data_IF_665449282833
#
_entry.id   IF_665449282833
#
_cell.length_a   1.000
_cell.length_b   1.000
_cell.length_c   1.000
_cell.angle_alpha   90.00
_cell.angle_beta   90.00
_cell.angle_gamma   90.00
#
_symmetry.space_group_name_H-M   'P 1'
#
loop_
_entity.id
_entity.type
_entity.pdbx_description
1 polymer ?
#
# COMPACT_ATOMS: atom_id res chain seq x y z
N UNK A 1 9.08 45.37 -18.39
CA UNK A 1 9.13 43.87 -18.28
C UNK A 1 8.59 42.88 -18.20
N UNK A 2 8.33 42.05 -18.75
CA UNK A 2 7.82 40.81 -18.74
C UNK A 2 6.75 40.73 -17.36
N UNK A 3 5.67 40.51 -17.92
CA UNK A 3 4.80 40.26 -16.57
C UNK A 3 4.76 39.06 -16.32
N UNK A 4 5.45 38.35 -16.25
CA UNK A 4 5.95 36.43 -16.02
C UNK A 4 6.07 36.60 -14.17
N UNK A 5 6.65 37.70 -14.03
CA UNK A 5 7.11 37.94 -12.47
C UNK A 5 5.78 38.40 -11.62
N UNK A 6 4.93 38.95 -12.33
CA UNK A 6 3.30 39.34 -11.35
C UNK A 6 2.71 38.73 -11.83
N UNK A 7 2.46 38.08 -12.81
CA UNK A 7 1.73 36.46 -13.26
C UNK A 7 1.96 35.62 -11.82
N UNK A 8 3.09 34.88 -11.64
CA UNK A 8 4.07 34.12 -10.77
C UNK A 8 3.75 34.57 -9.27
N UNK A 9 3.53 35.86 -8.90
CA UNK A 9 3.39 36.44 -8.03
C UNK A 9 1.58 36.55 -7.44
N UNK A 10 1.13 36.99 -8.79
CA UNK A 10 -0.15 36.30 -8.15
C UNK A 10 -0.92 35.02 -7.95
N UNK A 11 -0.39 34.13 -8.62
CA UNK A 11 -0.62 32.94 -8.19
C UNK A 11 -0.43 32.21 -6.45
N UNK A 12 0.93 32.80 -6.47
CA UNK A 12 1.33 32.75 -5.01
C UNK A 12 0.73 33.62 -3.70
N UNK A 13 -0.11 34.62 -4.37
CA UNK A 13 -0.66 35.31 -3.58
C UNK A 13 -2.15 34.44 -3.14
N UNK A 14 -2.78 33.58 -3.94
CA UNK A 14 -3.50 32.82 -4.13
C UNK A 14 -3.49 31.47 -2.91
N UNK A 15 -2.37 31.08 -2.70
CA UNK A 15 -2.26 30.20 -1.95
C UNK A 15 -3.04 30.57 -0.18
N UNK A 16 -3.31 31.74 0.39
CA UNK A 16 -3.72 32.12 1.35
C UNK A 16 -5.66 32.29 0.83
N UNK A 17 -5.60 31.38 -0.38
CA UNK A 17 -7.55 32.06 -0.54
C UNK A 17 -8.05 31.17 -0.07
N UNK A 18 -9.41 31.13 0.52
CA UNK A 18 -10.52 30.33 1.53
C UNK A 18 -10.57 29.51 0.44
N UNK A 19 -10.78 29.90 -0.52
CA UNK A 19 -11.51 28.08 -1.17
C UNK A 19 -9.82 26.95 -1.80
N UNK A 20 -10.52 25.64 -1.67
CA UNK A 20 -9.57 24.76 -1.23
C UNK A 20 -8.76 24.75 -2.95
N UNK A 21 -10.01 24.60 -3.81
CA UNK A 21 -10.04 24.88 -4.83
C UNK A 21 -8.56 25.52 -5.74
N UNK A 22 -8.93 26.69 -5.04
CA UNK A 22 -8.24 27.92 -6.12
C UNK A 22 -6.89 27.96 -4.97
N UNK A 23 -6.83 27.57 -4.15
CA UNK A 23 -4.90 27.00 -3.87
C UNK A 23 -4.72 26.10 -4.37
N UNK A 24 -5.18 25.34 -4.55
CA UNK A 24 -4.88 23.84 -5.07
C UNK A 24 -4.67 23.99 -6.61
N UNK A 25 -5.58 24.73 -7.30
CA UNK A 25 -4.90 25.34 -9.13
C UNK A 25 -3.95 26.38 -8.81
N UNK A 26 -3.85 27.36 -8.10
CA UNK A 26 -2.70 28.31 -7.98
C UNK A 26 -1.52 27.34 -7.76
N UNK A 27 -1.40 26.43 -6.79
CA UNK A 27 0.28 26.00 -6.69
C UNK A 27 0.69 25.18 -7.97
N UNK A 28 -0.76 24.34 -8.48
CA UNK A 28 -0.26 23.65 -10.16
C UNK A 28 0.22 25.05 -11.03
N UNK A 29 -0.44 26.15 -11.15
CA UNK A 29 -0.62 27.70 -11.67
C UNK A 29 1.45 27.56 -11.79
N UNK A 30 1.61 28.13 -10.12
CA UNK A 30 3.18 28.18 -10.17
C UNK A 30 4.09 27.01 -10.03
N UNK A 31 3.49 26.22 -10.31
CA UNK A 31 4.69 24.78 -10.52
C UNK A 31 4.94 25.22 -11.99
N UNK A 32 3.65 24.89 -13.22
CA UNK A 32 3.39 25.36 -14.14
C UNK A 32 4.55 26.39 -14.70
N UNK A 33 4.45 27.49 -14.25
CA UNK A 33 4.78 28.72 -14.78
C UNK A 33 6.83 28.88 -14.26
N UNK A 34 7.24 27.66 -13.44
CA UNK A 34 8.33 27.83 -13.22
C UNK A 34 8.79 26.71 -13.75
N UNK A 35 8.38 25.58 -14.22
CA UNK A 35 8.99 24.89 -15.47
C UNK A 35 8.70 25.82 -16.84
N UNK A 36 8.89 26.93 -16.74
CA UNK A 36 9.09 27.98 -17.94
C UNK A 36 10.26 28.53 -17.66
N UNK A 37 10.54 28.80 -16.57
CA UNK A 37 11.67 29.30 -16.43
C UNK A 37 12.68 28.79 -14.88
N UNK A 38 13.08 27.76 -14.61
CA UNK A 38 13.87 27.54 -13.27
C UNK A 38 14.08 28.18 -12.68
N UNK A 39 15.22 28.91 -13.56
CA UNK A 39 16.17 29.92 -12.73
C UNK A 39 15.91 30.68 -11.88
N UNK A 40 14.61 31.55 -12.45
CA UNK A 40 13.99 32.39 -11.66
C UNK A 40 13.24 32.20 -10.74
N UNK A 41 12.19 31.18 -10.81
CA UNK A 41 10.98 30.69 -9.81
C UNK A 41 11.40 29.96 -9.27
N UNK A 42 12.19 28.91 -9.61
CA UNK A 42 12.21 27.61 -8.61
C UNK A 42 13.33 28.42 -7.35
N UNK A 43 13.58 28.92 -7.19
CA UNK A 43 14.56 29.56 -5.98
C UNK A 43 13.64 29.85 -5.02
N UNK A 44 12.51 30.82 -5.57
CA UNK A 44 11.05 31.71 -4.68
C UNK A 44 10.35 30.32 -4.30
N UNK A 45 9.80 29.21 -5.10
CA UNK A 45 9.23 28.22 -4.45
C UNK A 45 10.09 27.55 -3.26
N UNK A 46 11.46 27.21 -3.42
CA UNK A 46 11.85 26.82 -2.69
C UNK A 46 12.47 27.38 -1.01
N UNK A 47 12.05 28.90 -1.09
CA UNK A 47 12.78 29.66 -0.03
C UNK A 47 10.92 29.43 0.91
N UNK A 48 10.38 29.56 -0.12
CA UNK A 48 8.58 29.69 0.62
C UNK A 48 8.54 28.05 1.43
N UNK A 49 9.01 27.09 0.58
CA UNK A 49 9.04 25.51 1.53
C UNK A 49 9.97 25.63 3.15
N UNK A 50 11.06 26.43 2.45
CA UNK A 50 11.94 26.31 3.83
C UNK A 50 11.18 27.32 4.82
N UNK A 51 10.70 29.01 4.75
CA UNK A 51 10.69 29.90 5.45
C UNK A 51 9.27 30.03 5.70
N UNK A 52 7.97 29.27 4.88
CA UNK A 52 6.83 29.84 5.36
C UNK A 52 5.72 28.65 5.78
N UNK A 53 5.60 28.49 6.88
CA UNK A 53 5.05 27.07 7.41
C UNK A 53 3.19 26.92 6.96
N UNK A 54 2.99 27.95 6.66
CA UNK A 54 1.71 28.27 5.79
C UNK A 54 1.53 27.80 4.36
N UNK A 55 2.31 28.12 3.59
CA UNK A 55 2.73 27.72 2.45
C UNK A 55 3.34 26.76 2.21
N UNK A 56 3.68 26.30 3.14
CA UNK A 56 4.75 24.81 2.98
C UNK A 56 4.14 23.71 1.52
N UNK A 57 2.60 23.68 2.20
CA UNK A 57 2.21 22.27 1.94
C UNK A 57 2.41 23.08 0.19
N UNK A 58 1.57 23.94 -0.45
CA UNK A 58 0.91 24.08 -1.39
C UNK A 58 2.54 24.21 -1.81
N UNK A 59 3.16 24.98 -1.48
CA UNK A 59 4.58 24.92 -2.41
C UNK A 59 5.51 23.78 -2.86
N UNK A 60 5.26 22.81 -2.11
CA UNK A 60 5.68 21.54 -2.00
C UNK A 60 4.81 20.89 -3.31
N UNK A 61 3.45 20.64 -2.95
CA UNK A 61 2.75 20.87 -4.62
C UNK A 61 3.23 21.70 -5.81
N UNK A 62 3.42 22.49 -5.85
CA UNK A 62 3.97 23.45 -6.70
C UNK A 62 5.22 22.63 -7.00
N UNK A 63 6.06 22.54 -6.25
CA UNK A 63 7.65 21.77 -6.81
C UNK A 63 7.28 20.36 -7.09
N UNK A 64 6.32 19.63 -6.54
CA UNK A 64 6.25 18.31 -6.92
C UNK A 64 5.45 18.31 -8.88
N UNK A 65 4.87 19.51 -9.22
CA UNK A 65 4.18 19.56 -10.53
C UNK A 65 6.16 19.83 -11.11
N UNK A 66 6.71 20.77 -10.98
CA UNK A 66 8.32 21.02 -10.82
C UNK A 66 8.51 19.67 -11.51
N UNK A 67 9.00 19.24 -10.62
CA UNK A 67 9.58 17.53 -10.69
C UNK A 67 9.20 16.59 -11.56
N UNK A 68 7.70 16.49 -11.34
CA UNK A 68 7.12 15.76 -11.96
C UNK A 68 7.39 15.57 -13.70
N UNK A 69 7.23 17.34 -14.16
CA UNK A 69 6.51 17.85 -15.39
C UNK A 69 7.87 18.45 -16.22
N UNK A 70 9.05 18.63 -15.45
CA UNK A 70 10.73 18.79 -16.14
C UNK A 70 11.21 17.66 -17.04
N UNK A 71 11.89 18.09 -18.13
CA UNK A 71 12.26 17.44 -18.54
C UNK A 71 13.76 16.62 -17.61
N UNK A 72 14.30 15.13 -18.62
CA UNK A 72 14.99 15.01 -17.33
C UNK A 72 16.36 15.97 -16.73
N UNK A 73 16.71 16.49 -18.00
CA UNK A 73 18.35 17.49 -18.39
C UNK A 73 17.72 18.46 -17.31
N UNK A 74 17.05 19.34 -17.19
CA UNK A 74 15.80 20.13 -16.23
C UNK A 74 16.35 20.17 -15.19
N UNK A 75 15.58 18.72 -14.58
CA UNK A 75 15.67 18.08 -13.62
C UNK A 75 17.02 18.10 -13.05
N UNK A 76 18.40 17.27 -13.47
CA UNK A 76 19.33 16.84 -13.21
C UNK A 76 19.39 18.30 -12.62
N UNK A 77 19.81 19.65 -13.62
CA UNK A 77 20.36 20.43 -12.93
C UNK A 77 19.72 21.59 -11.73
N UNK A 78 19.03 20.76 -11.40
CA UNK A 78 18.07 21.36 -10.38
C UNK A 78 18.30 20.73 -8.75
N UNK A 79 18.03 19.33 -9.17
CA UNK A 79 18.30 18.06 -8.33
C UNK A 79 19.14 18.23 -6.91
N UNK A 80 20.23 19.24 -6.69
CA UNK A 80 21.40 19.10 -5.83
C UNK A 80 20.96 20.16 -5.26
N UNK A 81 19.97 21.38 -5.63
CA UNK A 81 19.24 22.84 -4.87
C UNK A 81 17.86 22.07 -4.28
N UNK A 82 17.80 20.82 -4.87
CA UNK A 82 16.12 20.46 -4.05
C UNK A 82 16.26 19.59 -3.13
N UNK A 83 17.40 18.80 -3.14
CA UNK A 83 17.68 17.55 -2.63
C UNK A 83 17.42 17.74 -0.80
N UNK A 84 18.24 18.88 -0.46
CA UNK A 84 18.41 19.31 1.03
C UNK A 84 17.27 19.18 1.41
N UNK A 85 16.73 20.79 0.81
CA UNK A 85 15.38 21.40 1.44
C UNK A 85 14.19 19.88 1.45
N UNK A 86 14.13 19.36 0.63
CA UNK A 86 13.04 18.41 0.48
C UNK A 86 13.22 17.23 2.07
N UNK A 87 14.80 16.52 2.25
CA UNK A 87 14.64 16.09 3.47
C UNK A 87 14.29 16.64 4.41
N UNK A 88 15.12 17.67 5.02
CA UNK A 88 14.80 18.70 5.62
C UNK A 88 13.69 18.96 6.44
N UNK A 89 12.74 19.50 5.39
CA UNK A 89 11.40 19.70 5.49
C UNK A 89 10.34 18.33 5.88
N UNK A 90 10.83 17.32 5.13
CA UNK A 90 10.26 15.73 5.57
C UNK A 90 9.86 15.21 7.10
N UNK A 91 11.70 15.32 7.33
CA UNK A 91 12.25 15.33 9.01
C UNK A 91 10.77 15.86 10.13
N UNK A 92 10.35 17.28 10.08
CA UNK A 92 9.55 17.62 10.90
C UNK A 92 8.15 17.95 10.46
N UNK A 93 7.96 17.97 9.62
CA UNK A 93 6.64 17.86 8.89
C UNK A 93 5.57 16.49 9.47
N UNK A 94 4.20 17.00 9.02
CA UNK A 94 2.88 15.98 9.21
C UNK A 94 3.17 15.03 7.70
N UNK A 95 2.41 13.85 7.84
CA UNK A 95 2.34 12.94 7.21
C UNK A 95 1.80 13.74 5.41
N UNK A 96 1.24 13.94 5.38
CA UNK A 96 0.78 14.74 3.79
C UNK A 96 1.63 15.30 3.18
N UNK A 97 2.72 16.24 3.90
CA UNK A 97 3.70 17.23 3.54
C UNK A 97 4.87 15.77 3.15
N UNK A 98 5.21 15.28 3.82
CA UNK A 98 6.21 14.17 4.00
C UNK A 98 5.76 13.35 2.58
N UNK A 99 5.13 12.80 2.72
CA UNK A 99 4.60 12.21 1.31
C UNK A 99 4.25 12.82 0.09
N UNK A 100 3.95 14.04 0.01
CA UNK A 100 4.71 14.89 -1.23
C UNK A 100 6.25 14.88 -1.42
N UNK A 101 7.27 15.38 -0.13
CA UNK A 101 8.48 15.42 -0.19
C UNK A 101 8.95 14.10 -0.75
N UNK A 102 8.11 12.89 -0.41
CA UNK A 102 9.03 11.50 -0.62
C UNK A 102 8.50 11.29 -2.51
N UNK A 103 7.57 12.12 -2.89
CA UNK A 103 7.36 11.81 -4.36
C UNK A 103 8.52 12.31 -4.94
N UNK A 104 8.78 13.63 -4.39
CA UNK A 104 9.62 14.88 -5.13
C UNK A 104 11.03 14.11 -5.33
N UNK A 105 11.48 13.68 -4.05
CA UNK A 105 12.85 12.53 -3.44
C UNK A 105 12.78 11.67 -4.45
N UNK A 106 12.01 10.47 -4.63
CA UNK A 106 12.11 9.39 -5.38
C UNK A 106 11.89 9.60 -6.99
N UNK A 107 11.25 11.01 -7.56
CA UNK A 107 11.77 11.43 -8.91
C UNK A 107 13.34 12.05 -9.02
N UNK A 108 13.40 12.52 -8.67
CA UNK A 108 14.93 13.19 -8.37
C UNK A 108 15.76 12.11 -7.55
N UNK A 109 15.51 10.84 -7.66
CA UNK A 109 16.84 9.71 -7.67
C UNK A 109 16.67 9.22 -8.93
N UNK A 110 15.62 9.23 -9.45
CA UNK A 110 15.84 8.87 -10.73
C UNK A 110 16.79 9.43 -11.63
N UNK A 111 17.31 10.59 -11.97
CA UNK A 111 18.32 11.14 -12.55
C UNK A 111 19.48 11.26 -12.25
N UNK A 112 19.76 10.69 -10.86
CA UNK A 112 21.10 10.45 -10.84
C UNK A 112 21.54 9.29 -9.68
N UNK A 113 20.72 7.57 -10.25
CA UNK A 113 20.61 6.67 -9.30
C UNK A 113 22.00 6.60 -8.03
N UNK A 114 23.43 6.58 -9.47
CA UNK A 114 24.82 6.32 -8.37
C UNK A 114 24.94 7.04 -7.40
N UNK A 115 24.07 8.78 -7.29
CA UNK A 115 24.30 9.40 -6.34
C UNK A 115 23.45 9.50 -5.17
N UNK A 116 22.28 9.50 -5.74
CA UNK A 116 21.43 9.53 -4.82
C UNK A 116 20.70 8.29 -4.48
N UNK A 117 20.94 7.06 -4.93
CA UNK A 117 20.68 5.46 -3.77
C UNK A 117 21.08 5.77 -2.81
N UNK A 118 22.45 5.60 -2.70
CA UNK A 118 23.31 5.79 -1.60
C UNK A 118 22.83 6.50 -0.52
N UNK A 119 22.42 7.60 -1.08
CA UNK A 119 22.06 9.08 0.24
C UNK A 119 20.85 8.15 0.72
N UNK A 120 19.95 7.59 0.25
CA UNK A 120 18.82 6.88 0.43
C UNK A 120 18.84 5.82 1.65
N UNK A 121 19.90 4.98 1.11
CA UNK A 121 20.26 4.18 2.03
C UNK A 121 20.87 4.52 2.59
N UNK A 122 22.00 5.27 3.09
CA UNK A 122 22.26 5.63 4.51
C UNK A 122 21.56 6.36 5.42
N UNK A 123 20.10 6.04 5.25
CA UNK A 123 19.11 7.36 5.89
C UNK A 123 18.35 6.39 6.38
N UNK A 124 17.94 4.75 6.07
CA UNK A 124 17.10 3.96 6.52
C UNK A 124 17.47 3.63 7.85
N UNK A 125 19.02 3.93 8.14
CA UNK A 125 19.71 3.75 9.97
C UNK A 125 19.14 4.72 10.83
N UNK A 126 18.60 6.11 10.26
CA UNK A 126 18.75 7.82 10.86
C UNK A 126 17.89 7.12 12.48
N UNK A 127 18.28 7.88 12.95
CA UNK A 127 17.47 7.66 14.50
C UNK A 127 15.82 8.48 14.21
N UNK A 128 15.78 9.15 13.63
CA UNK A 128 14.30 9.92 13.78
C UNK A 128 13.26 9.03 12.46
N UNK A 129 12.64 8.25 12.86
CA UNK A 129 11.30 7.95 11.72
C UNK A 129 10.81 8.32 11.01
N UNK A 130 10.54 9.67 10.69
CA UNK A 130 10.07 10.51 9.86
C UNK A 130 11.13 10.66 8.70
N UNK A 131 12.27 10.30 8.59
CA UNK A 131 13.22 10.27 7.93
C UNK A 131 13.54 8.61 7.09
N UNK A 132 13.12 8.11 8.12
CA UNK A 132 13.30 6.52 7.29
C UNK A 132 12.03 6.18 6.62
N UNK A 133 10.63 6.90 7.23
CA UNK A 133 9.68 6.87 6.68
C UNK A 133 9.56 7.43 5.03
N UNK A 134 10.47 8.96 5.23
CA UNK A 134 10.33 9.57 3.90
C UNK A 134 11.35 8.64 3.18
N UNK A 135 12.15 8.16 3.10
CA UNK A 135 13.26 7.14 2.33
C UNK A 135 12.17 5.62 1.99
N UNK A 136 11.45 5.29 2.49
CA UNK A 136 11.11 4.01 2.12
C UNK A 136 9.90 4.51 1.34
N UNK A 137 8.95 5.92 1.62
CA UNK A 137 8.07 6.27 0.58
C UNK A 137 8.77 6.67 -0.82
N UNK A 138 9.88 7.41 -0.69
CA UNK A 138 10.71 8.03 -1.89
C UNK A 138 10.75 6.57 -2.60
N UNK A 139 11.03 5.54 -2.18
CA UNK A 139 11.45 4.32 -2.83
C UNK A 139 10.59 3.54 -3.63
N UNK A 140 9.47 3.53 -2.14
CA UNK A 140 7.96 3.46 -3.23
C UNK A 140 7.34 4.39 -4.34
N UNK A 141 7.67 5.60 -5.17
CA UNK A 141 7.56 6.07 -5.86
C UNK A 141 8.29 6.06 -7.01
N UNK A 142 9.56 5.20 -6.74
CA UNK A 142 10.46 4.68 -8.05
C UNK A 142 9.72 3.67 -8.42
N UNK A 143 9.12 2.69 -8.25
CA UNK A 143 8.29 1.79 -8.48
C UNK A 143 7.77 1.94 -9.84
N UNK A 144 6.97 3.09 -9.84
CA UNK A 144 6.43 3.02 -10.41
C UNK A 144 6.53 3.75 -12.02
N UNK A 145 7.80 4.71 -12.16
CA UNK A 145 8.69 5.49 -13.17
C UNK A 145 10.17 5.61 -13.52
N UNK A 146 10.85 4.24 -13.64
CA UNK A 146 12.06 3.83 -13.69
C UNK A 146 12.56 2.84 -14.42
N UNK A 147 13.65 3.18 -15.32
CA UNK A 147 13.95 2.42 -16.61
C UNK A 147 14.88 0.84 -15.78
N UNK A 148 15.28 -0.08 -16.59
CA UNK A 148 16.39 -0.94 -16.28
C UNK A 148 17.12 -0.53 -15.77
N UNK A 149 18.01 0.71 -15.70
CA UNK A 149 19.14 0.47 -15.56
C UNK A 149 19.47 1.40 -14.23
N UNK A 150 17.69 1.68 -13.85
CA UNK A 150 17.92 1.83 -12.26
C UNK A 150 17.65 1.22 -11.24
N UNK A 151 16.85 -0.23 -11.80
CA UNK A 151 16.66 -1.46 -11.03
C UNK A 151 17.52 -2.47 -10.70
N UNK A 152 18.74 -2.42 -11.86
CA UNK A 152 19.81 -2.82 -11.46
C UNK A 152 21.06 -2.38 -10.30
N UNK A 153 20.99 -0.90 -10.30
CA UNK A 153 21.23 -0.24 -9.01
C UNK A 153 20.18 -0.77 -7.85
N UNK A 154 19.11 -0.41 -7.93
CA UNK A 154 18.11 -0.85 -6.34
C UNK A 154 18.01 -2.22 -5.91
N UNK A 155 18.37 -3.22 -6.63
CA UNK A 155 18.19 -4.78 -6.48
C UNK A 155 19.31 -4.88 -5.73
N UNK A 156 20.12 -4.99 -5.43
CA UNK A 156 20.84 -4.95 -4.22
C UNK A 156 20.83 -4.42 -2.71
N UNK A 157 20.20 -3.43 -3.12
CA UNK A 157 19.66 -2.78 -1.57
C UNK A 157 18.12 -2.64 -1.41
N UNK A 158 17.86 -3.63 -2.18
CA UNK A 158 16.15 -3.67 -2.13
C UNK A 158 15.54 -3.86 -0.92
N UNK A 159 16.53 -5.12 -0.31
CA UNK A 159 16.21 -6.04 0.71
C UNK A 159 15.71 -5.10 2.00
N UNK A 160 17.35 -4.25 2.07
CA UNK A 160 17.26 -3.21 3.24
C UNK A 160 16.43 -1.76 3.36
N UNK A 161 16.10 -1.79 2.10
CA UNK A 161 14.76 -1.09 2.44
C UNK A 161 13.44 -1.44 2.81
N UNK A 162 12.94 -2.94 2.18
CA UNK A 162 12.05 -3.54 2.62
C UNK A 162 11.69 -4.14 4.06
N UNK A 163 12.99 -4.13 4.28
CA UNK A 163 13.11 -4.70 5.84
C UNK A 163 12.63 -3.94 7.11
N UNK A 164 12.30 -2.33 6.39
CA UNK A 164 12.04 -1.63 7.40
C UNK A 164 10.24 -2.24 7.95
N UNK A 165 9.95 -3.19 7.18
CA UNK A 165 9.04 -4.03 7.86
C UNK A 165 8.91 -4.27 9.67
N UNK A 166 10.46 -4.33 9.62
CA UNK A 166 10.55 -4.86 11.14
C UNK A 166 11.14 -3.29 12.00
N UNK A 167 10.68 -2.25 11.45
CA UNK A 167 11.10 -0.88 12.00
C UNK A 167 10.79 -0.84 13.64
N UNK A 168 10.79 -0.25 14.16
CA UNK A 168 10.20 0.21 15.61
C UNK A 168 9.10 0.94 16.09
N UNK A 169 9.13 1.67 14.74
CA UNK A 169 7.99 2.92 14.38
C UNK A 169 6.71 2.06 13.83
N UNK A 170 5.19 2.33 13.48
CA UNK A 170 4.46 1.46 13.02
C UNK A 170 4.18 2.24 11.84
N UNK A 171 4.54 3.52 11.96
CA UNK A 171 4.77 4.21 10.34
C UNK A 171 5.09 3.63 9.58
N UNK A 172 6.85 3.45 9.72
CA UNK A 172 8.06 3.31 8.64
C UNK A 172 7.05 1.88 8.40
N UNK A 173 6.62 0.84 9.57
CA UNK A 173 6.58 -0.65 8.97
C UNK A 173 5.59 -0.74 7.63
N UNK A 174 4.38 0.18 8.08
CA UNK A 174 2.90 0.34 7.23
C UNK A 174 3.83 0.56 5.94
N UNK A 175 4.09 1.80 5.88
CA UNK A 175 4.87 1.95 4.23
C UNK A 175 6.07 1.17 4.03
N UNK A 176 6.71 0.75 4.55
CA UNK A 176 7.60 -0.62 3.97
C UNK A 176 6.72 -1.75 3.72
N UNK A 177 5.86 -1.84 4.27
CA UNK A 177 4.70 -2.80 3.40
C UNK A 177 4.23 -2.38 2.13
N UNK A 178 3.64 -0.77 2.23
CA UNK A 178 3.19 -0.24 1.25
C UNK A 178 4.15 -0.19 -0.39
N UNK A 179 5.19 -0.52 0.28
CA UNK A 179 6.60 0.14 -0.68
C UNK A 179 6.55 -1.27 -1.08
N UNK A 180 6.43 -2.49 -0.75
CA UNK A 180 6.81 -4.07 -1.41
C UNK A 180 5.66 -4.53 -1.72
N UNK A 181 3.97 -3.85 -1.34
CA UNK A 181 2.67 -4.01 -2.06
C UNK A 181 3.32 -3.94 -3.83
N UNK A 182 3.82 -2.02 -3.79
CA UNK A 182 3.50 -1.97 -4.61
C UNK A 182 4.45 -2.18 -5.52
N UNK A 183 6.11 -2.76 -5.17
CA UNK A 183 6.72 -3.71 -6.06
C UNK A 183 6.47 -4.64 -6.43
N UNK A 184 5.72 -6.06 -5.78
CA UNK A 184 5.15 -6.71 -6.30
C UNK A 184 3.87 -6.70 -7.21
N UNK A 185 3.40 -5.37 -7.05
CA UNK A 185 2.20 -5.19 -8.50
C UNK A 185 3.20 -4.57 -9.92
N UNK A 186 4.25 -3.85 -9.58
CA UNK A 186 4.59 -3.28 -10.93
C UNK A 186 5.90 -3.82 -11.57
N UNK A 187 6.81 -4.12 -10.39
CA UNK A 187 7.72 -4.90 -10.72
C UNK A 187 8.58 -6.22 -9.75
N UNK A 188 7.26 -6.74 -10.57
CA UNK A 188 7.48 -8.51 -9.64
C UNK A 188 8.88 -9.43 -9.84
N UNK A 189 9.61 -8.78 -10.79
CA UNK A 189 11.39 -9.55 -11.33
C UNK A 189 12.02 -9.14 -10.17
N UNK A 190 11.87 -7.74 -9.35
CA UNK A 190 12.93 -7.17 -8.35
C UNK A 190 13.01 -7.97 -7.23
N UNK A 191 11.38 -8.56 -6.91
CA UNK A 191 10.77 -9.12 -5.88
C UNK A 191 11.27 -10.53 -5.33
N UNK A 192 11.21 -11.21 -6.79
CA UNK A 192 11.28 -12.79 -6.84
C UNK A 192 12.37 -12.99 -6.23
N UNK A 193 13.65 -12.65 -6.15
CA UNK A 193 14.97 -13.08 -5.40
C UNK A 193 14.79 -13.11 -4.13
N UNK A 194 14.29 -12.31 -3.45
CA UNK A 194 14.15 -11.45 -2.28
C UNK A 194 13.30 -12.35 -1.41
N UNK A 195 12.21 -13.11 -1.98
CA UNK A 195 10.74 -13.38 -1.41
C UNK A 195 11.13 -14.34 0.25
N UNK A 196 12.37 -15.23 0.23
CA UNK A 196 12.47 -15.85 0.74
C UNK A 196 13.16 -15.14 2.60
N UNK A 197 13.71 -13.79 2.19
CA UNK A 197 13.88 -12.81 3.08
C UNK A 197 12.84 -12.26 3.53
N UNK A 198 11.90 -11.50 3.12
CA UNK A 198 11.02 -10.93 2.86
C UNK A 198 10.09 -11.38 3.33
N UNK A 199 9.39 -13.01 3.33
CA UNK A 199 8.08 -13.53 3.55
C UNK A 199 8.03 -13.48 5.34
N UNK A 200 9.12 -14.11 5.65
CA UNK A 200 8.76 -14.40 7.49
C UNK A 200 8.29 -12.94 8.00
N UNK A 201 9.15 -12.11 7.32
CA UNK A 201 8.68 -10.19 8.26
C UNK A 201 7.32 -10.14 7.76
N UNK A 202 6.68 -10.38 6.69
CA UNK A 202 5.44 -10.30 5.84
C UNK A 202 4.65 -10.67 6.53
N UNK A 203 4.95 -12.23 7.05
CA UNK A 203 3.50 -13.31 8.17
C UNK A 203 3.60 -12.68 9.60
N UNK A 204 4.88 -12.02 9.87
CA UNK A 204 4.53 -11.32 11.09
C UNK A 204 3.64 -10.62 11.63
N UNK A 205 3.38 -9.56 10.30
CA UNK A 205 2.62 -8.57 10.42
C UNK A 205 1.37 -8.49 9.93
N UNK A 206 0.86 -10.25 9.59
CA UNK A 206 -0.25 -10.60 9.13
C UNK A 206 -1.06 -11.25 10.64
N UNK A 207 -0.21 -10.85 12.05
CA UNK A 207 -0.95 -11.42 13.06
C UNK A 207 -1.49 -10.64 13.86
N UNK A 208 -2.43 -11.07 14.86
CA UNK A 208 -3.32 -9.43 16.01
C UNK A 208 -2.52 -9.72 16.68
N UNK A 209 -1.71 -8.33 16.23
CA UNK A 209 -0.99 -7.95 18.29
C UNK A 209 -1.77 -7.06 19.16
N UNK A 210 -2.05 -8.05 20.29
CA UNK A 210 -3.14 -7.16 21.40
C UNK A 210 -2.37 -6.21 21.59
N UNK A 211 -1.46 -5.90 21.60
CA UNK A 211 -0.72 -4.72 22.54
C UNK A 211 -1.02 -2.86 21.89
N UNK A 212 -1.59 -3.42 20.28
CA UNK A 212 -2.20 -2.25 19.36
C UNK A 212 -3.23 -1.86 19.54
N UNK A 213 -3.84 -2.91 20.59
CA UNK A 213 -5.29 -2.80 20.47
C UNK A 213 -5.73 -1.91 21.59
N UNK A 214 -6.07 -0.87 21.76
CA UNK A 214 -6.83 0.24 22.38
C UNK A 214 -8.26 -0.18 22.90
N UNK A 215 -9.26 0.06 23.95
CA UNK A 215 -10.25 0.12 24.17
C UNK A 215 -10.70 1.83 24.36
N UNK A 216 -11.35 2.50 23.75
CA UNK A 216 -11.79 3.86 23.55
C UNK A 216 -13.50 3.85 24.29
N UNK A 217 -13.34 4.54 25.49
CA UNK A 217 -14.68 4.59 26.19
C UNK A 217 -15.41 6.19 25.49
N UNK A 218 -16.21 5.85 24.75
CA UNK A 218 -17.14 6.78 24.43
C UNK A 218 -18.13 7.23 25.12
N UNK A 219 -18.79 7.59 25.82
CA UNK A 219 -19.70 7.08 26.98
C UNK A 219 -20.09 6.53 27.85
N UNK A 220 -20.97 5.51 27.43
CA UNK A 220 -21.71 4.47 27.47
C UNK A 220 -21.21 3.30 26.66
N UNK A 221 -20.70 3.63 25.41
CA UNK A 221 -20.21 2.44 24.47
C UNK A 221 -18.35 3.05 24.55
N UNK A 222 -18.22 1.19 24.34
CA UNK A 222 -17.01 1.00 24.04
C UNK A 222 -16.54 0.81 23.03
N UNK A 223 -15.24 1.28 22.04
CA UNK A 223 -14.70 1.34 21.10
C UNK A 223 -13.59 1.23 20.77
N UNK A 224 -13.02 -0.11 20.12
CA UNK A 224 -11.75 -1.17 20.03
C UNK A 224 -11.06 -0.06 19.20
N UNK A 225 -10.46 0.21 19.45
CA UNK A 225 -9.34 0.89 17.86
C UNK A 225 -7.95 -0.11 18.20
N UNK A 226 -7.87 -0.37 16.77
CA UNK A 226 -6.63 -1.54 16.37
C UNK A 226 -5.55 -0.88 15.28
N UNK A 227 -4.77 -0.22 16.15
CA UNK A 227 -3.74 1.10 15.63
C UNK A 227 -2.90 -0.19 14.28
N UNK A 228 -2.98 -1.37 14.43
CA UNK A 228 -2.20 -2.37 13.60
C UNK A 228 -3.05 -2.84 12.63
N UNK A 229 -4.39 -2.42 12.48
CA UNK A 229 -5.29 -3.15 11.52
C UNK A 229 -4.95 -2.68 9.66
N UNK A 230 -4.33 -1.53 9.61
CA UNK A 230 -4.00 -0.81 8.41
C UNK A 230 -2.57 -1.41 8.28
N UNK A 231 -1.81 -1.57 8.69
CA UNK A 231 -0.60 -3.23 8.75
C UNK A 231 -1.14 -3.76 8.19
N UNK A 232 -1.68 -4.53 9.03
CA UNK A 232 -2.60 -5.98 8.45
C UNK A 232 -3.50 -5.93 6.82
N UNK A 233 -3.75 -5.08 6.92
CA UNK A 233 -5.14 -5.11 5.58
C UNK A 233 -3.73 -4.73 4.80
N UNK A 234 -3.09 -4.12 5.07
CA UNK A 234 -1.69 -3.87 3.76
C UNK A 234 -0.97 -4.82 3.32
N UNK A 235 -0.70 -6.09 4.45
CA UNK A 235 0.53 -7.25 4.75
C UNK A 235 -0.92 -8.09 3.65
N UNK A 236 -2.02 -8.48 3.79
CA UNK A 236 -2.88 -9.41 3.44
C UNK A 236 -3.11 -9.07 1.85
N UNK A 237 -2.80 -7.84 1.32
CA UNK A 237 -3.43 -7.27 0.02
C UNK A 237 -1.50 -7.87 -0.79
N UNK A 238 -0.36 -7.71 0.21
CA UNK A 238 0.49 -7.86 -0.43
C UNK A 238 1.07 -9.56 -0.41
N UNK A 239 0.28 -10.07 0.23
CA UNK A 239 0.78 -11.72 -0.07
C UNK A 239 -0.41 -12.17 -0.87
N UNK A 240 -1.53 -11.55 -1.43
CA UNK A 240 -2.80 -11.21 -2.21
C UNK A 240 -2.23 -11.33 -3.86
N UNK A 241 -1.12 -10.18 -4.17
CA UNK A 241 -0.38 -10.00 -5.17
C UNK A 241 0.61 -10.91 -5.37
N UNK A 242 1.48 -11.30 -4.59
CA UNK A 242 2.58 -11.81 -4.77
C UNK A 242 2.09 -13.52 -4.61
N UNK A 243 0.94 -14.25 -4.32
CA UNK A 243 0.33 -15.33 -4.65
C UNK A 243 0.38 -15.56 -6.07
N UNK A 244 -0.24 -14.92 -7.07
CA UNK A 244 0.31 -15.37 -8.58
C UNK A 244 1.83 -15.45 -9.11
N UNK A 245 2.70 -14.77 -8.49
CA UNK A 245 4.00 -14.69 -8.50
C UNK A 245 4.78 -16.06 -7.96
N UNK A 246 3.90 -16.72 -6.91
CA UNK A 246 4.33 -17.95 -6.23
C UNK A 246 4.20 -19.01 -7.17
N UNK A 247 2.45 -19.16 -8.09
CA UNK A 247 1.80 -19.61 -7.94
C UNK A 247 2.14 -19.77 -9.63
N UNK A 248 2.32 -18.96 -10.60
CA UNK A 248 2.12 -18.89 -11.83
C UNK A 248 3.03 -19.15 -12.66
N UNK A 249 4.33 -18.82 -12.11
CA UNK A 249 5.30 -19.18 -12.49
C UNK A 249 6.38 -20.85 -12.20
N UNK A 250 5.95 -21.65 -13.04
CA UNK A 250 6.78 -23.05 -12.20
C UNK A 250 8.24 -23.02 -11.53
N UNK A 251 8.52 -21.88 -11.61
CA UNK A 251 10.05 -21.07 -11.53
C UNK A 251 9.75 -20.65 -9.80
N UNK A 252 9.28 -20.39 -9.28
CA UNK A 252 8.55 -20.03 -7.61
C UNK A 252 8.22 -20.56 -7.02
N UNK A 253 7.38 -21.61 -6.98
CA UNK A 253 6.26 -23.08 -6.50
C UNK A 253 7.18 -23.52 -5.48
N UNK A 254 8.58 -24.04 -5.53
CA UNK A 254 9.47 -24.32 -4.88
C UNK A 254 9.69 -23.34 -3.44
N UNK A 255 10.01 -22.30 -3.56
CA UNK A 255 10.23 -21.34 -2.70
C UNK A 255 8.96 -21.00 -1.51
N UNK A 256 7.89 -21.48 -2.20
CA UNK A 256 7.00 -21.28 -1.07
C UNK A 256 6.31 -22.37 -0.14
N UNK A 257 6.53 -22.32 0.86
CA UNK A 257 6.18 -23.30 1.82
C UNK A 257 4.13 -22.79 1.80
N UNK A 258 3.41 -23.77 1.00
CA UNK A 258 2.33 -23.81 1.30
C UNK A 258 1.65 -23.91 2.47
N UNK A 259 2.34 -24.83 3.89
CA UNK A 259 2.14 -25.08 4.66
C UNK A 259 2.12 -23.84 5.65
N UNK A 260 3.16 -23.24 5.42
CA UNK A 260 3.07 -21.80 6.44
C UNK A 260 2.18 -20.60 5.72
N UNK A 261 1.96 -20.60 4.39
CA UNK A 261 0.77 -19.47 3.69
C UNK A 261 -0.62 -20.23 3.92
N UNK A 262 -0.75 -21.23 4.00
CA UNK A 262 -2.28 -21.87 4.97
C UNK A 262 -2.75 -20.89 6.38
N UNK A 263 -1.09 -21.67 6.94
CA UNK A 263 -0.97 -21.20 8.28
C UNK A 263 -0.97 -19.36 8.85
N UNK A 264 -1.10 -18.30 7.44
CA UNK A 264 -1.79 -17.28 7.21
C UNK A 264 -2.88 -16.91 6.74
N UNK A 265 -3.17 -17.70 6.12
CA UNK A 265 -5.32 -17.67 5.48
C UNK A 265 -5.96 -18.30 5.97
N UNK A 266 -5.77 -18.93 7.04
CA UNK A 266 -6.63 -19.72 7.83
C UNK A 266 -7.47 -18.65 8.35
N UNK A 267 -6.64 -17.87 9.43
CA UNK A 267 -6.56 -16.56 10.28
C UNK A 267 -6.87 -15.39 10.00
N UNK A 268 -6.82 -15.45 8.38
CA UNK A 268 -7.03 -13.98 8.03
C UNK A 268 -8.77 -14.32 7.55
N UNK A 269 -9.14 -15.52 7.53
CA UNK A 269 -10.67 -16.05 7.36
C UNK A 269 -11.68 -15.82 8.62
N UNK A 270 -10.84 -15.09 9.98
CA UNK A 270 -11.51 -15.23 11.21
C UNK A 270 -11.03 -13.28 11.38
N UNK A 271 -10.56 -13.02 11.19
CA UNK A 271 -10.32 -11.35 11.32
C UNK A 271 -11.82 -10.62 11.64
N UNK A 272 -10.99 -9.54 12.52
CA UNK A 272 -12.54 -8.46 12.52
C UNK A 272 -13.21 -7.85 11.01
N UNK A 273 -11.59 -7.70 10.48
CA UNK A 273 -11.90 -6.62 8.80
C UNK A 273 -12.36 -7.76 7.49
N UNK A 274 -13.60 -7.17 7.77
CA UNK A 274 -14.26 -7.83 6.04
C UNK A 274 -13.26 -7.57 4.70
N UNK A 275 -12.18 -6.52 4.58
CA UNK A 275 -11.53 -6.42 4.08
C UNK A 275 -10.31 -7.61 4.00
N UNK A 276 -9.83 -8.17 5.08
CA UNK A 276 -9.21 -8.75 5.18
C UNK A 276 -9.80 -10.80 5.07
N UNK A 277 -11.08 -10.64 5.33
CA UNK A 277 -11.70 -11.72 4.75
C UNK A 277 -11.75 -11.84 3.53
N UNK A 278 -12.28 -10.61 3.21
CA UNK A 278 -12.49 -10.86 0.83
C UNK A 278 -10.99 -11.29 0.56
N UNK A 279 -9.92 -10.25 1.01
CA UNK A 279 -8.80 -11.11 0.60
C UNK A 279 -8.18 -12.24 0.97
N UNK A 280 -8.88 -12.81 1.95
CA UNK A 280 -8.53 -14.59 1.98
C UNK A 280 -9.62 -15.45 1.12
N UNK A 281 -10.40 -14.87 0.95
CA UNK A 281 -11.48 -16.00 0.00
C UNK A 281 -10.92 -15.60 -1.26
N UNK A 282 -10.20 -14.66 -1.83
CA UNK A 282 -9.32 -14.39 -2.82
C UNK A 282 -8.54 -15.21 -3.21
N UNK A 283 -7.45 -15.74 -1.92
CA UNK A 283 -6.35 -16.14 -2.21
C UNK A 283 -6.81 -17.43 -2.00
N UNK A 284 -7.64 -17.97 -1.30
CA UNK A 284 -8.24 -19.56 -1.53
C UNK A 284 -9.05 -19.86 -2.72
N UNK A 285 -9.53 -18.68 -3.54
CA UNK A 285 -9.80 -19.19 -5.14
C UNK A 285 -9.21 -19.64 -5.55
N UNK A 286 -7.51 -18.69 -5.10
CA UNK A 286 -6.48 -19.19 -6.40
C UNK A 286 -5.55 -19.86 -6.25
N UNK A 287 -5.42 -20.50 -4.91
CA UNK A 287 -5.11 -21.65 -4.29
C UNK A 287 -5.53 -23.00 -5.04
N UNK A 288 -7.01 -22.55 -4.71
CA UNK A 288 -7.50 -23.85 -5.76
C UNK A 288 -7.26 -24.18 -6.89
N UNK A 289 -6.87 -22.97 -7.82
CA UNK A 289 -6.74 -23.65 -9.28
C UNK A 289 -5.11 -23.74 -9.18
N UNK A 290 -4.18 -23.78 -8.25
CA UNK A 290 -2.75 -23.98 -9.01
C UNK A 290 -2.61 -25.14 -7.70
N UNK A 291 -3.04 -25.11 -6.69
CA UNK A 291 -2.25 -26.09 -5.68
C UNK A 291 -3.53 -26.87 -5.05
N UNK A 292 -4.54 -27.44 -6.01
CA UNK A 292 -5.97 -28.12 -5.09
C UNK A 292 -5.54 -29.18 -4.55
N UNK A 293 -4.67 -30.06 -4.59
CA UNK A 293 -4.56 -31.48 -3.40
C UNK A 293 -4.18 -30.64 -2.19
N UNK A 294 -3.37 -29.95 -2.27
CA UNK A 294 -2.64 -29.74 -0.55
C UNK A 294 -4.06 -28.50 -0.26
N UNK A 295 -5.04 -28.02 -0.82
CA UNK A 295 -5.94 -27.12 -0.27
C UNK A 295 -7.04 -27.98 0.00
N UNK A 296 -7.16 -29.27 -0.71
CA UNK A 296 -8.39 -30.15 -0.56
C UNK A 296 -7.88 -30.91 0.94
N UNK A 297 -6.63 -30.79 1.22
CA UNK A 297 -6.68 -31.40 2.79
C UNK A 297 -6.88 -30.81 4.00
N UNK A 298 -7.01 -29.56 3.63
CA UNK A 298 -7.06 -28.49 5.01
C UNK A 298 -8.33 -27.75 4.63
N UNK A 299 -9.40 -28.07 3.69
CA UNK A 299 -10.81 -27.21 3.53
C UNK A 299 -11.73 -27.61 4.94
N UNK A 300 -11.64 -28.51 5.59
CA UNK A 300 -12.27 -28.77 7.12
C UNK A 300 -11.60 -27.59 8.30
N UNK A 301 -10.55 -27.03 7.59
CA UNK A 301 -10.23 -26.18 8.67
C UNK A 301 -10.89 -24.68 8.28
N UNK A 302 -10.92 -24.21 7.14
CA UNK A 302 -11.62 -23.05 6.95
C UNK A 302 -12.95 -23.10 7.01
N UNK A 303 -13.73 -24.82 6.52
CA UNK A 303 -15.54 -24.71 6.67
C UNK A 303 -15.86 -24.12 7.56
N UNK A 304 -15.48 -23.32 9.01
CA UNK A 304 -16.08 -23.38 10.15
C UNK A 304 -16.36 -21.37 9.82
N UNK A 305 -15.14 -21.06 9.22
CA UNK A 305 -15.28 -19.08 9.43
C UNK A 305 -16.06 -18.97 7.87
N UNK A 306 -16.16 -19.74 6.97
CA UNK A 306 -17.11 -19.87 5.55
C UNK A 306 -18.21 -19.88 5.75
N UNK A 307 -18.41 -20.86 6.86
CA UNK A 307 -20.10 -21.45 7.54
C UNK A 307 -20.33 -20.01 7.95
N UNK A 308 -19.39 -19.07 8.83
CA UNK A 308 -20.04 -17.91 9.72
C UNK A 308 -20.08 -16.91 8.98
N UNK A 309 -19.35 -17.21 7.82
CA UNK A 309 -19.38 -15.67 6.90
C UNK A 309 -20.90 -15.67 5.80
N UNK A 310 -21.44 -17.11 5.49
CA UNK A 310 -22.36 -17.73 4.96
C UNK A 310 -23.34 -17.05 6.17
N UNK A 311 -23.63 -17.20 6.99
CA UNK A 311 -24.68 -16.68 8.09
C UNK A 311 -25.04 -15.24 7.78
N UNK A 312 -24.36 -14.46 7.54
CA UNK A 312 -24.52 -13.01 7.81
C UNK A 312 -24.29 -12.47 8.90
N UNK A 313 -25.07 -11.26 8.52
CA UNK A 313 -25.40 -10.72 9.99
C UNK A 313 -26.85 -10.76 10.23
N UNK A 314 -27.00 -10.93 11.52
CA UNK A 314 -28.66 -10.86 11.86
C UNK A 314 -29.46 -9.79 12.14
N UNK A 315 -30.56 -9.58 10.94
CA UNK A 315 -31.25 -8.52 10.92
C UNK A 315 -31.76 -7.82 12.16
N UNK A 316 -31.68 -6.93 12.92
CA UNK A 316 -32.33 -5.93 13.76
C UNK A 316 -32.98 -4.77 13.38
N UNK A 317 -34.04 -4.71 14.72
CA UNK A 317 -34.01 -2.87 14.14
C UNK A 317 -33.19 -1.99 14.23
N UNK A 318 -32.33 -1.87 14.46
CA UNK A 318 -31.12 -0.99 14.35
C UNK A 318 -29.88 -1.15 13.56
N UNK A 319 -30.35 -2.34 12.34
CA UNK A 319 -29.41 -2.51 10.74
C UNK A 319 -29.87 -1.73 10.23
N UNK A 320 -28.19 -1.45 10.04
CA UNK A 320 -28.46 0.11 8.96
C UNK A 320 -28.43 -1.02 7.83
N UNK A 321 -28.79 -0.34 6.42
CA UNK A 321 -28.73 -0.71 5.36
C UNK A 321 -27.41 -0.85 4.92
N UNK A 322 -26.26 0.03 4.90
CA UNK A 322 -25.18 -0.43 4.64
C UNK A 322 -23.91 -1.22 5.22
N UNK A 323 -24.22 -1.87 6.35
CA UNK A 323 -24.06 -3.08 6.42
C UNK A 323 -24.62 -4.13 5.91
N UNK A 324 -25.62 -4.23 5.54
CA UNK A 324 -26.64 -5.55 4.66
C UNK A 324 -26.13 -5.23 3.52
N UNK A 325 -25.62 -4.08 3.04
CA UNK A 325 -24.83 -4.53 1.55
C UNK A 325 -23.41 -4.52 1.66
N UNK A 326 -22.67 -4.68 2.68
CA UNK A 326 -21.46 -5.10 3.08
C UNK A 326 -21.79 -6.33 3.53
N UNK A 327 -21.93 -6.97 4.50
CA UNK A 327 -22.60 -8.59 4.43
C UNK A 327 -22.44 -9.58 3.46
N UNK A 328 -23.53 -8.42 2.47
CA UNK A 328 -24.12 -9.24 1.20
C UNK A 328 -22.81 -9.34 0.05
N UNK A 329 -21.94 -8.19 0.19
CA UNK A 329 -20.52 -8.44 -1.02
C UNK A 329 -19.28 -9.39 -0.20
N UNK A 330 -19.39 -9.72 1.48
CA UNK A 330 -18.81 -10.26 1.61
C UNK A 330 -19.59 -11.98 1.67
N UNK A 331 -20.58 -12.22 1.66
CA UNK A 331 -21.19 -13.67 1.47
C UNK A 331 -20.85 -13.81 -0.48
N UNK A 332 -20.79 -12.74 -1.14
CA UNK A 332 -20.40 -13.03 -2.53
C UNK A 332 -19.72 -13.44 -2.80
N UNK A 333 -18.25 -12.81 -2.18
CA UNK A 333 -16.76 -13.24 -2.44
C UNK A 333 -16.53 -14.65 -1.64
N UNK A 334 -17.18 -15.03 -0.63
CA UNK A 334 -17.19 -16.39 0.08
C UNK A 334 -17.61 -17.70 -0.87
N UNK A 335 -18.92 -16.91 -1.22
CA UNK A 335 -19.50 -18.48 -2.13
C UNK A 335 -18.91 -18.51 -3.93
N UNK A 336 -18.03 -17.64 -3.78
CA UNK A 336 -16.70 -17.62 -5.47
C UNK A 336 -15.80 -18.41 -4.82
N UNK A 337 -14.97 -17.95 -3.29
CA UNK A 337 -14.16 -19.12 -3.18
C UNK A 337 -14.80 -20.55 -3.28
N UNK A 338 -15.80 -20.92 -2.25
CA UNK A 338 -16.39 -22.11 -2.29
C UNK A 338 -17.09 -22.77 -3.32
N UNK A 339 -17.39 -21.87 -4.56
CA UNK A 339 -17.65 -22.55 -5.44
C UNK A 339 -16.15 -23.21 -6.07
N UNK A 340 -15.49 -22.78 -6.07
CA UNK A 340 -13.97 -22.93 -6.87
C UNK A 340 -13.47 -24.31 -6.11
N UNK A 341 -13.65 -24.15 -4.65
CA UNK A 341 -13.44 -25.49 -4.02
C UNK A 341 -13.89 -26.54 -3.68
N UNK A 342 -15.29 -26.54 -4.05
CA UNK A 342 -15.99 -27.61 -4.33
C UNK A 342 -15.64 -28.38 -5.76
N UNK A 343 -14.55 -27.78 -6.43
CA UNK A 343 -14.15 -28.40 -7.84
C UNK A 343 -12.73 -29.15 -7.13
N UNK A 344 -12.46 -29.67 -6.51
CA UNK A 344 -10.98 -30.18 -6.47
C UNK A 344 -10.95 -30.76 -4.76
N UNK A 345 -12.02 -30.92 -4.27
CA UNK A 345 -12.04 -31.54 -3.20
C UNK A 345 -13.41 -32.75 -2.86
N UNK A 346 -13.68 -33.07 -3.73
CA UNK A 346 -15.30 -33.64 -3.32
C UNK A 346 -14.90 -35.30 -2.89
N UNK A 347 -15.28 -35.35 -1.58
CA UNK A 347 -15.13 -36.87 -1.02
C UNK A 347 -13.30 -36.64 -0.01
N UNK A 348 -12.87 -35.94 -0.08
CA UNK A 348 -11.69 -35.41 0.63
C UNK A 348 -11.79 -34.86 2.21
N UNK A 349 -12.52 -33.46 2.17
CA UNK A 349 -12.87 -33.10 3.49
C UNK A 349 -14.41 -33.20 3.80
N UNK A 350 -14.93 -33.60 4.58
CA UNK A 350 -16.29 -34.00 4.67
C UNK A 350 -17.35 -33.32 5.17
N UNK A 351 -16.75 -32.12 5.79
CA UNK A 351 -17.16 -31.35 6.91
C UNK A 351 -17.44 -30.14 5.64
N UNK A 352 -16.76 -29.81 4.60
CA UNK A 352 -16.83 -28.87 3.58
C UNK A 352 -17.93 -29.29 2.61
N UNK A 353 -17.88 -30.60 1.99
CA UNK A 353 -18.62 -31.34 1.06
C UNK A 353 -20.11 -31.14 2.16
N UNK A 354 -20.29 -31.04 3.24
CA UNK A 354 -22.02 -31.50 3.86
C UNK A 354 -22.59 -29.84 3.63
N UNK A 355 -21.33 -28.72 4.21
CA UNK A 355 -21.15 -27.39 3.90
C UNK A 355 -21.89 -27.04 2.47
N UNK A 356 -21.61 -27.47 1.53
CA UNK A 356 -20.96 -27.40 -0.07
C UNK A 356 -22.78 -27.85 -0.70
N UNK A 357 -23.09 -28.80 0.18
CA UNK A 357 -24.51 -29.35 -0.14
C UNK A 357 -25.81 -28.81 0.61
N UNK A 358 -25.37 -28.12 1.55
CA UNK A 358 -26.53 -27.30 2.38
C UNK A 358 -26.43 -25.72 1.69
N UNK A 359 -25.40 -24.99 1.30
CA UNK A 359 -25.09 -23.98 -0.14
C UNK A 359 -26.28 -24.38 -0.96
N UNK A 360 -25.77 -25.37 -1.93
CA UNK A 360 -26.53 -25.86 -3.01
C UNK A 360 -27.98 -25.94 -2.93
N UNK A 361 -28.54 -26.08 -1.69
CA UNK A 361 -30.37 -26.36 -1.50
C UNK A 361 -30.21 -24.97 -1.19
N UNK A 362 -29.93 -23.53 -0.88
CA UNK A 362 -29.94 -22.45 -0.68
C UNK A 362 -30.33 -21.73 -2.24
N UNK A 363 -30.96 -21.01 -2.80
CA UNK A 363 -31.18 -20.25 -3.55
C UNK A 363 -30.33 -19.52 -4.66
N UNK A 364 -29.36 -19.22 -3.23
CA UNK A 364 -27.95 -17.65 -3.56
C UNK A 364 -27.06 -18.61 -4.70
N UNK A 365 -26.78 -19.89 -4.57
CA UNK A 365 -25.74 -20.22 -4.75
C UNK A 365 -25.69 -20.36 -6.56
N UNK A 366 -27.28 -20.29 -7.21
CA UNK A 366 -27.16 -20.46 -9.20
C UNK A 366 -26.69 -19.57 -9.53
N UNK A 367 -26.65 -17.87 -8.71
CA UNK A 367 -26.18 -16.96 -9.29
C UNK A 367 -24.77 -16.69 -9.24
N UNK A 368 -23.78 -17.30 -8.19
CA UNK A 368 -22.85 -16.75 -8.51
C UNK A 368 -21.75 -17.86 -9.08
N UNK A 369 -22.34 -18.96 -9.07
CA UNK A 369 -21.70 -20.02 -10.22
C UNK A 369 -21.34 -19.92 -11.68
N UNK A 370 -21.94 -18.51 -12.26
CA UNK A 370 -21.94 -18.43 -13.50
C UNK A 370 -20.93 -17.47 -13.75
N UNK A 371 -20.18 -16.41 -12.90
CA UNK A 371 -18.89 -15.55 -12.65
C UNK A 371 -17.93 -15.63 -12.79
#
# INVERSE_FOLDING_TARGET
MSPQSEIFNYAIDQFTSEEEQIRAAAAFAAGNIAIGNLHQFLPIIVKMVQSDQKKRLLSLYALKEVVTHCSHGQLESVAETLWVPLFENSENAEETTRNVAAACLGKLATTHPAKYLPQLHARIKDSNPAARATVVSAIRYTFAETVQSYDELLSPLLVDFLSLMMDEDLTVRRLAISALNSAARTKPHLIRDHLNALLPHLYKETTINPDLIRVVQMGPWQHKVDDGLEARKTAYETISFLSPLFLQLDTCLPKLDLHEFFSRVLPGLADDSDEIKVMSHMMLFRLSQVAPSAVAQRLDEATPQLQATMKGVTVNKDTVKQDLERSAELQRSALRAVAALSKIGTGISPRFDQFVEELKRNPTWGLSSKS
#
